data_IF_857416070348
#
_entry.id   IF_857416070348
#
_cell.length_a   1.000
_cell.length_b   1.000
_cell.length_c   1.000
_cell.angle_alpha   90.00
_cell.angle_beta   90.00
_cell.angle_gamma   90.00
#
_symmetry.space_group_name_H-M   'P 1'
#
loop_
_entity.id
_entity.type
_entity.pdbx_description
1 polymer ?
#
# COMPACT_ATOMS: atom_id res chain seq x y z
N UNK A 1 -9.39 -1.83 -2.58
CA UNK A 1 -10.57 -1.22 -2.68
C UNK A 1 -10.53 0.18 -2.90
N UNK A 2 -10.14 0.78 -1.87
CA UNK A 2 -9.77 2.43 -1.88
C UNK A 2 -9.03 2.86 -2.89
N UNK A 3 -7.58 2.38 -3.43
CA UNK A 3 -7.44 3.07 -4.52
C UNK A 3 -7.57 3.11 -5.77
N UNK A 4 -8.68 1.88 -6.25
CA UNK A 4 -9.72 2.37 -7.51
C UNK A 4 -10.70 3.30 -7.27
N UNK A 5 -10.90 3.52 -5.86
CA UNK A 5 -12.03 4.33 -5.94
C UNK A 5 -11.50 5.90 -5.77
N UNK A 6 -10.03 6.03 -5.62
CA UNK A 6 -9.57 7.50 -5.79
C UNK A 6 -8.85 7.52 -7.17
N UNK A 7 -8.66 6.73 -7.97
CA UNK A 7 -8.85 6.66 -9.66
C UNK A 7 -10.17 7.10 -10.49
N UNK A 8 -11.29 6.59 -9.44
CA UNK A 8 -12.24 6.47 -10.28
C UNK A 8 -12.86 7.91 -9.78
N UNK A 9 -12.36 8.35 -8.93
CA UNK A 9 -13.09 9.72 -8.01
C UNK A 9 -12.41 11.11 -8.85
N UNK A 10 -11.28 10.72 -8.79
CA UNK A 10 -9.59 11.28 -9.56
C UNK A 10 -10.36 11.74 -11.13
N UNK A 11 -10.40 10.72 -11.85
CA UNK A 11 -11.09 10.99 -13.44
C UNK A 11 -12.35 11.45 -13.49
N UNK A 12 -13.21 11.15 -12.76
CA UNK A 12 -14.79 11.65 -12.81
C UNK A 12 -14.71 13.07 -12.22
N UNK A 13 -12.97 13.41 -11.41
CA UNK A 13 -13.55 15.13 -11.32
C UNK A 13 -14.28 15.87 -9.87
N UNK A 14 -14.53 14.22 -8.71
CA UNK A 14 -15.43 14.39 -8.14
C UNK A 14 -14.72 15.57 -6.87
N UNK A 15 -15.86 16.57 -6.71
CA UNK A 15 -15.42 17.24 -5.24
C UNK A 15 -15.43 16.55 -4.26
N UNK A 16 -14.00 17.05 -3.29
CA UNK A 16 -13.73 16.60 -2.08
C UNK A 16 -15.08 15.84 -1.21
N UNK A 17 -15.95 17.46 -0.70
CA UNK A 17 -17.43 16.87 -0.50
C UNK A 17 -18.85 15.85 -0.41
N UNK A 18 -17.66 15.30 -1.95
CA UNK A 18 -19.00 14.28 -2.80
C UNK A 18 -18.27 13.05 -2.70
N UNK A 19 -17.21 13.25 -2.70
CA UNK A 19 -16.61 11.80 -2.65
C UNK A 19 -17.10 10.12 -2.05
N UNK A 20 -17.38 10.22 -0.64
CA UNK A 20 -17.53 9.21 0.27
C UNK A 20 -19.37 8.96 -0.49
N UNK A 21 -20.18 9.87 -0.72
CA UNK A 21 -21.44 9.69 -1.19
C UNK A 21 -21.44 8.84 -2.55
N UNK A 22 -20.17 9.57 -3.30
CA UNK A 22 -19.97 8.77 -4.79
C UNK A 22 -19.50 7.40 -4.73
N UNK A 23 -19.38 7.09 -3.95
CA UNK A 23 -18.10 5.13 -4.05
C UNK A 23 -19.09 4.27 -2.70
N UNK A 24 -19.66 5.21 -1.81
CA UNK A 24 -20.44 4.51 -0.60
C UNK A 24 -21.61 3.45 -0.94
N UNK A 25 -22.09 3.82 -2.12
CA UNK A 25 -22.92 3.01 -2.73
C UNK A 25 -22.50 1.92 -3.87
N UNK A 26 -21.35 1.64 -4.42
CA UNK A 26 -20.69 0.86 -5.10
C UNK A 26 -20.30 0.10 -4.14
N UNK A 27 -20.44 -0.54 -2.63
CA UNK A 27 -20.20 -1.55 -1.38
C UNK A 27 -21.09 -2.59 -2.14
N UNK A 28 -20.75 -4.10 -2.49
CA UNK A 28 -21.39 -4.81 -2.82
C UNK A 28 -21.23 -6.33 -1.57
N UNK A 29 -20.67 -5.65 -0.49
CA UNK A 29 -20.29 -6.43 0.95
C UNK A 29 -21.86 -5.67 1.55
N UNK A 30 -22.53 -7.08 2.28
CA UNK A 30 -24.29 -7.65 2.47
C UNK A 30 -23.52 -6.50 4.32
N UNK A 31 -22.30 -6.66 4.76
CA UNK A 31 -21.99 -5.95 6.34
C UNK A 31 -21.91 -4.47 5.85
N UNK A 32 -21.09 -4.20 4.88
CA UNK A 32 -20.88 -2.43 4.35
C UNK A 32 -22.58 -2.23 4.22
N UNK A 33 -23.38 -2.74 3.98
CA UNK A 33 -24.62 -1.89 3.09
C UNK A 33 -25.47 -1.96 4.63
N UNK A 34 -25.22 -2.97 5.23
CA UNK A 34 -25.91 -2.62 6.64
C UNK A 34 -25.56 -1.92 7.45
N UNK A 35 -24.26 -1.52 7.15
CA UNK A 35 -23.61 -0.46 8.26
C UNK A 35 -23.67 1.23 7.48
N UNK A 36 -23.60 0.94 6.01
CA UNK A 36 -24.34 2.26 5.52
C UNK A 36 -25.62 2.57 5.98
N UNK A 37 -26.78 1.39 5.84
CA UNK A 37 -27.91 1.99 6.36
C UNK A 37 -27.99 1.97 7.86
N UNK A 38 -27.35 2.09 8.59
CA UNK A 38 -27.49 2.12 9.81
C UNK A 38 -26.57 3.95 10.03
N UNK A 39 -25.84 4.06 8.78
CA UNK A 39 -25.02 5.24 9.41
C UNK A 39 -25.60 6.50 8.43
N UNK A 40 -26.31 6.11 7.43
CA UNK A 40 -26.01 7.22 6.27
C UNK A 40 -26.69 8.33 6.30
N UNK A 41 -27.49 9.04 7.15
CA UNK A 41 -27.83 10.29 7.72
C UNK A 41 -26.75 10.91 7.56
N UNK A 42 -25.54 10.25 8.17
CA UNK A 42 -23.99 11.05 8.91
C UNK A 42 -23.21 10.82 7.41
N UNK A 43 -23.12 10.10 6.49
CA UNK A 43 -22.31 9.65 6.18
C UNK A 43 -21.97 10.57 4.72
N UNK A 44 -22.95 11.55 4.36
CA UNK A 44 -22.69 13.59 4.04
C UNK A 44 -22.10 14.11 4.16
N UNK A 45 -21.44 13.97 5.55
CA UNK A 45 -20.91 15.11 6.37
C UNK A 45 -19.04 14.45 6.83
N UNK A 46 -18.39 13.02 6.17
CA UNK A 46 -18.09 12.74 6.38
C UNK A 46 -16.25 13.00 5.71
N UNK A 47 -15.47 12.96 5.32
CA UNK A 47 -14.56 13.50 4.82
C UNK A 47 -14.31 12.30 4.36
N UNK A 48 -13.28 12.21 3.03
CA UNK A 48 -12.51 10.93 2.61
C UNK A 48 -11.85 10.11 3.01
N UNK A 49 -11.42 11.12 4.22
CA UNK A 49 -10.39 10.28 5.21
C UNK A 49 -10.29 9.43 6.43
N UNK A 50 -11.63 10.14 6.62
CA UNK A 50 -12.24 9.87 8.03
C UNK A 50 -13.55 8.75 7.47
N UNK A 51 -13.60 8.73 6.00
CA UNK A 51 -14.49 6.99 6.22
C UNK A 51 -13.56 6.27 5.71
N UNK A 52 -12.05 6.42 5.07
CA UNK A 52 -10.92 5.56 5.32
C UNK A 52 -10.90 4.50 6.34
N UNK A 53 -10.63 5.45 7.60
CA UNK A 53 -10.23 4.91 8.51
C UNK A 53 -11.62 4.10 8.89
N UNK A 54 -13.10 4.78 9.42
CA UNK A 54 -14.24 4.09 9.37
C UNK A 54 -14.13 2.69 8.79
N UNK A 55 -14.09 2.28 7.48
CA UNK A 55 -13.69 1.38 6.89
C UNK A 55 -12.93 0.43 7.28
N UNK A 56 -11.68 0.48 7.72
CA UNK A 56 -11.01 0.13 8.23
C UNK A 56 -10.99 -0.69 9.15
N UNK A 57 -11.66 -0.12 10.36
CA UNK A 57 -12.18 -0.20 11.87
C UNK A 57 -13.70 -2.01 11.21
N UNK A 58 -14.07 -1.27 10.48
CA UNK A 58 -15.79 -2.07 10.38
C UNK A 58 -15.02 -3.47 10.05
N UNK A 59 -13.70 -3.31 8.69
CA UNK A 59 -13.66 -4.69 8.09
C UNK A 59 -12.17 -5.35 8.37
N UNK A 60 -11.38 -4.40 9.13
CA UNK A 60 -9.86 -5.36 9.70
C UNK A 60 -10.05 -5.62 10.94
N UNK A 61 -9.26 -6.33 11.64
CA UNK A 61 -8.82 -6.98 13.07
C UNK A 61 -8.78 -5.85 13.60
N UNK A 62 -8.73 -5.75 15.41
CA UNK A 62 -7.95 -4.74 15.74
C UNK A 62 -6.67 -3.94 16.10
N UNK A 63 -5.95 -5.52 15.69
CA UNK A 63 -4.43 -5.56 15.18
C UNK A 63 -4.19 -5.53 13.97
N UNK A 64 -4.95 -4.83 13.20
CA UNK A 64 -4.50 -4.80 11.58
C UNK A 64 -3.31 -3.85 11.80
N UNK A 65 -3.36 -2.61 12.12
CA UNK A 65 -1.75 -2.06 12.01
C UNK A 65 -0.49 -3.12 12.07
N UNK A 66 -0.73 -3.07 13.52
CA UNK A 66 0.29 -3.84 13.86
C UNK A 66 1.01 -5.05 12.93
N UNK A 67 -0.32 -6.29 13.03
CA UNK A 67 -0.10 -7.10 11.85
C UNK A 67 0.28 -6.98 10.07
N UNK A 68 0.32 -5.96 10.10
CA UNK A 68 0.18 -5.38 8.81
C UNK A 68 2.12 -5.40 8.39
N UNK A 69 2.39 -4.36 9.48
CA UNK A 69 3.74 -3.93 9.79
C UNK A 69 4.18 -5.16 9.88
N UNK A 70 3.94 -5.70 10.70
CA UNK A 70 5.08 -6.98 11.30
C UNK A 70 5.02 -7.90 9.86
N UNK A 71 3.58 -8.29 8.78
CA UNK A 71 4.02 -9.30 7.58
C UNK A 71 5.12 -8.16 6.74
N UNK A 72 4.95 -6.98 6.59
CA UNK A 72 5.60 -6.23 5.86
C UNK A 72 7.19 -6.70 6.32
N UNK A 73 8.05 -6.42 7.11
CA UNK A 73 8.95 -6.39 7.66
C UNK A 73 9.76 -8.50 8.15
N UNK A 74 8.94 -8.96 8.09
CA UNK A 74 9.15 -10.46 7.32
C UNK A 74 9.17 -11.09 6.13
N UNK A 75 8.74 -9.87 5.05
CA UNK A 75 8.49 -10.59 3.99
C UNK A 75 9.99 -10.31 3.09
N UNK A 76 10.15 -11.59 2.59
CA UNK A 76 11.71 -11.67 1.39
C UNK A 76 10.98 -12.18 0.70
N UNK A 77 12.19 -11.51 -0.25
CA UNK A 77 12.07 -12.34 -1.83
C UNK A 77 12.44 -13.98 -1.69
N UNK A 78 11.31 -14.54 -2.15
CA UNK A 78 11.77 -15.91 -2.55
C UNK A 78 12.95 -16.04 -3.33
N UNK A 79 13.59 -17.30 -3.92
CA UNK A 79 14.27 -17.35 -4.78
C UNK A 79 13.70 -17.59 -6.34
N UNK A 80 12.53 -18.19 -6.41
CA UNK A 80 11.72 -18.33 -7.50
C UNK A 80 10.88 -16.74 -8.14
N UNK A 81 10.88 -15.84 -7.19
CA UNK A 81 10.20 -14.15 -7.45
C UNK A 81 11.20 -13.36 -7.89
N UNK A 82 10.56 -12.64 -8.86
CA UNK A 82 11.56 -11.74 -10.00
C UNK A 82 11.04 -10.40 -7.95
N UNK A 83 12.08 -9.55 -8.42
CA UNK A 83 12.25 -8.69 -7.29
C UNK A 83 11.25 -7.85 -7.73
N UNK A 84 10.92 -7.30 -8.96
CA UNK A 84 10.13 -6.30 -8.90
C UNK A 84 8.47 -6.70 -8.59
N UNK A 85 8.45 -7.82 -8.60
CA UNK A 85 6.98 -8.12 -7.86
C UNK A 85 7.10 -8.26 -6.30
N UNK A 86 8.24 -8.81 -5.84
CA UNK A 86 8.59 -9.09 -4.24
C UNK A 86 8.12 -7.27 -3.78
N UNK A 87 8.92 -6.61 -4.48
CA UNK A 87 9.02 -4.56 -4.40
C UNK A 87 7.71 -4.55 -4.36
N UNK A 88 6.46 -4.60 -5.56
CA UNK A 88 5.79 -4.26 -5.28
C UNK A 88 4.64 -4.88 -4.41
N UNK A 89 4.43 -5.43 -3.63
CA UNK A 89 3.37 -6.83 -2.91
C UNK A 89 4.23 -5.96 -1.47
N UNK A 90 4.89 -5.48 -1.34
CA UNK A 90 5.26 -4.89 0.03
C UNK A 90 4.98 -3.60 -0.16
N UNK A 91 5.69 -2.72 -0.96
CA UNK A 91 4.54 -1.20 -1.49
C UNK A 91 2.93 -1.46 -1.28
N UNK A 92 2.35 -2.76 -2.01
CA UNK A 92 1.18 -2.79 -1.85
C UNK A 92 0.78 -2.60 -0.23
N UNK A 93 0.92 -3.54 0.29
CA UNK A 93 1.19 -3.70 1.91
C UNK A 93 1.07 -2.92 2.53
N UNK A 94 2.33 -2.06 2.10
CA UNK A 94 2.87 -0.53 2.79
C UNK A 94 1.23 0.27 2.72
N UNK A 95 1.02 0.10 1.34
CA UNK A 95 -0.35 0.93 0.80
C UNK A 95 -1.36 1.04 2.22
N UNK A 96 -1.09 -0.09 2.11
CA UNK A 96 -2.35 -0.41 3.53
C UNK A 96 -2.36 0.64 4.71
N UNK A 97 -1.12 0.62 5.22
CA UNK A 97 -0.73 1.69 6.32
C UNK A 97 -1.21 2.89 5.77
N UNK A 98 -1.37 3.56 4.78
CA UNK A 98 -1.15 4.79 4.43
C UNK A 98 -2.25 5.89 5.33
N UNK A 99 -1.73 6.92 5.71
CA UNK A 99 -2.59 7.74 6.27
C UNK A 99 -2.69 7.51 8.28
N UNK A 100 -1.93 6.31 8.65
CA UNK A 100 -1.75 5.52 9.57
C UNK A 100 -0.07 6.06 10.17
N UNK A 101 0.57 6.16 11.39
CA UNK A 101 1.67 6.28 12.36
C UNK A 101 2.72 5.07 11.64
N UNK A 102 2.19 3.74 11.58
CA UNK A 102 2.81 2.72 11.05
C UNK A 102 3.21 2.64 9.12
N UNK A 103 2.64 3.77 8.42
CA UNK A 103 2.67 4.10 7.19
C UNK A 103 4.97 4.47 6.96
N UNK A 104 5.36 3.28 6.15
CA UNK A 104 7.04 3.52 5.86
C UNK A 104 7.26 4.61 4.33
N UNK A 105 7.94 5.52 5.18
CA UNK A 105 8.36 6.36 3.61
C UNK A 105 9.14 5.62 2.68
N UNK A 106 9.65 6.39 1.47
CA UNK A 106 10.41 5.49 0.70
C UNK A 106 11.75 5.38 1.16
N UNK A 107 12.45 6.29 2.18
CA UNK A 107 14.21 5.52 2.51
C UNK A 107 13.67 4.10 3.72
N UNK A 108 12.50 3.80 4.74
CA UNK A 108 12.51 3.17 5.00
C UNK A 108 11.80 1.66 4.41
N UNK A 109 10.98 2.23 3.45
CA UNK A 109 10.50 1.04 2.44
C UNK A 109 12.26 0.68 1.96
N UNK A 110 12.71 1.31 1.24
CA UNK A 110 14.41 0.60 0.49
C UNK A 110 14.58 0.02 1.79
N UNK A 111 14.95 0.38 3.07
CA UNK A 111 15.70 -0.58 3.92
C UNK A 111 15.48 -1.91 4.25
N UNK A 112 13.59 -1.88 4.08
CA UNK A 112 12.79 -3.02 4.69
C UNK A 112 12.81 -3.71 3.00
N UNK A 113 12.99 -3.36 1.65
CA UNK A 113 13.10 -4.29 0.76
C UNK A 113 14.96 -4.72 0.48
N UNK A 114 15.77 -3.85 1.05
CA UNK A 114 17.04 -4.17 1.16
C UNK A 114 16.88 -5.59 1.88
N UNK A 115 16.60 -5.59 3.03
CA UNK A 115 16.75 -6.62 4.22
C UNK A 115 15.73 -7.42 3.75
N UNK A 116 14.87 -7.69 2.95
CA UNK A 116 14.00 -8.96 2.70
C UNK A 116 14.37 -9.20 1.19
N UNK A 117 15.22 -8.72 0.34
CA UNK A 117 16.01 -9.00 -0.89
C UNK A 117 16.82 -10.62 -0.83
N UNK A 118 16.84 -11.46 -1.95
CA UNK A 118 17.22 -12.43 -1.95
C UNK A 118 18.61 -12.10 -2.25
N UNK A 119 19.55 -13.35 -1.45
CA UNK A 119 20.69 -12.73 -0.62
C UNK A 119 21.90 -12.75 -2.68
N UNK A 120 21.83 -13.68 -3.15
CA UNK A 120 22.37 -13.21 -4.40
C UNK A 120 22.22 -12.06 -5.26
N UNK A 121 21.04 -11.65 -5.29
CA UNK A 121 21.24 -10.36 -5.68
C UNK A 121 20.97 -8.79 -4.93
N UNK A 122 21.47 -9.25 -3.36
CA UNK A 122 22.06 -8.40 -2.62
C UNK A 122 23.45 -8.19 -2.85
N UNK A 123 23.90 -9.40 -2.70
CA UNK A 123 25.39 -9.19 -3.37
C UNK A 123 25.78 -8.80 -4.62
N UNK A 124 25.11 -8.88 -5.78
CA UNK A 124 24.87 -8.15 -7.19
C UNK A 124 25.00 -6.53 -6.89
N UNK A 125 24.23 -5.99 -6.47
CA UNK A 125 23.90 -4.74 -5.82
C UNK A 125 24.69 -4.11 -5.24
N UNK A 126 25.68 -5.17 -3.97
CA UNK A 126 26.54 -4.27 -3.11
C UNK A 126 27.94 -4.37 -4.47
N UNK A 127 28.33 -5.34 -5.62
CA UNK A 127 29.11 -5.06 -6.23
C UNK A 127 29.42 -3.74 -7.25
N UNK A 128 27.51 -3.68 -7.71
CA UNK A 128 27.29 -2.51 -9.05
C UNK A 128 26.86 -1.25 -8.13
N UNK A 129 26.88 -1.18 -6.90
CA UNK A 129 27.22 0.01 -6.00
C UNK A 129 25.91 0.71 -6.19
N UNK A 130 24.49 0.21 -5.91
CA UNK A 130 23.11 0.58 -6.05
C UNK A 130 23.06 1.54 -4.94
N UNK A 131 23.80 1.40 -3.66
CA UNK A 131 24.06 2.29 -2.43
C UNK A 131 24.07 3.91 -2.82
N UNK A 132 24.19 4.17 -3.69
CA UNK A 132 24.97 5.79 -4.30
C UNK A 132 23.56 6.25 -5.09
N UNK A 133 22.41 5.28 -5.61
CA UNK A 133 21.36 5.93 -6.11
C UNK A 133 20.71 6.13 -4.95
N UNK A 134 20.45 7.59 -5.09
CA UNK A 134 19.59 8.40 -4.14
C UNK A 134 17.96 8.03 -4.27
N UNK A 135 17.20 8.85 -5.22
CA UNK A 135 15.99 8.10 -6.02
C UNK A 135 15.62 7.03 -5.75
N UNK A 136 14.54 6.77 -4.64
CA UNK A 136 14.00 5.54 -4.76
C UNK A 136 13.19 5.02 -5.79
N UNK A 137 12.84 5.30 -6.90
CA UNK A 137 12.44 4.94 -7.86
C UNK A 137 13.81 4.12 -9.38
N UNK A 138 14.51 5.37 -9.28
CA UNK A 138 16.03 4.78 -9.79
C UNK A 138 16.65 3.83 -9.49
N UNK A 139 16.35 3.83 -8.04
CA UNK A 139 17.20 2.57 -7.18
C UNK A 139 16.59 0.80 -7.69
N UNK A 140 14.70 1.40 -7.36
CA UNK A 140 13.97 0.03 -7.88
C UNK A 140 14.29 -0.47 -9.50
N UNK A 141 14.62 0.45 -10.48
CA UNK A 141 14.65 0.77 -11.51
C UNK A 141 16.23 -0.15 -11.63
N UNK A 142 16.87 0.24 -11.38
CA UNK A 142 18.51 -0.59 -11.05
C UNK A 142 18.56 -2.02 -10.62
N UNK A 143 17.76 -2.13 -9.89
CA UNK A 143 17.93 -3.17 -8.77
C UNK A 143 17.36 -3.91 -9.35
N UNK A 144 16.09 -4.06 -10.38
CA UNK A 144 15.48 -4.83 -11.41
C UNK A 144 16.07 -5.12 -12.31
N UNK A 145 17.16 -4.14 -13.24
CA UNK A 145 17.77 -4.43 -14.39
C UNK A 145 19.16 -5.57 -13.63
N UNK A 146 19.40 -5.36 -12.44
CA UNK A 146 20.41 -6.48 -12.01
C UNK A 146 19.70 -7.97 -11.45
N UNK A 147 18.53 -7.87 -11.13
CA UNK A 147 17.30 -9.05 -11.43
C UNK A 147 17.52 -9.95 -12.64
N UNK A 148 16.93 -8.72 -13.76
CA UNK A 148 16.82 -9.50 -15.18
C UNK A 148 17.86 -10.06 -15.39
N UNK A 149 19.08 -9.55 -15.33
CA UNK A 149 20.35 -10.14 -15.92
C UNK A 149 20.74 -11.54 -15.48
N UNK A 150 20.39 -11.87 -14.11
CA UNK A 150 20.31 -13.30 -13.69
C UNK A 150 19.88 -14.82 -14.48
#
# INVERSE_FOLDING_TARGET
WFTKCEIFLRHKNVPSADMVKTVAYGMSSVRAIRWLAAKGPVLGAVDWDKYKLQMRSLFLPSDWEHSTRMDILRYHQSTSKPFIDFAFELMGKNNLLAGTDSFMNDDFMRETIEAGMEQELSRECNREGTNHIIEFQAWLDEVKRLDEKR
#
